data_IF_774962419318
#
_entry.id   IF_774962419318
#
_cell.length_a   1.000
_cell.length_b   1.000
_cell.length_c   1.000
_cell.angle_alpha   90.00
_cell.angle_beta   90.00
_cell.angle_gamma   90.00
#
_symmetry.space_group_name_H-M   'P 1'
#
loop_
_entity.id
_entity.type
_entity.pdbx_description
1 polymer ?
#
# COMPACT_ATOMS: atom_id res chain seq x y z
N UNK A 1 -8.60 -51.16 -4.40
CA UNK A 1 -9.00 -49.25 -4.36
C UNK A 1 -9.92 -49.08 -5.16
N UNK A 2 -11.05 -48.45 -5.16
CA UNK A 2 -11.66 -48.03 -6.40
C UNK A 2 -11.50 -46.78 -6.98
N UNK A 3 -12.18 -46.87 -8.76
CA UNK A 3 -12.09 -45.62 -9.15
C UNK A 3 -12.50 -44.18 -8.80
N UNK A 4 -13.53 -44.45 -7.47
CA UNK A 4 -14.06 -42.98 -6.62
C UNK A 4 -13.43 -42.50 -5.63
N UNK A 5 -12.99 -43.52 -5.46
CA UNK A 5 -11.13 -43.06 -4.02
C UNK A 5 -10.04 -42.64 -4.84
N UNK A 6 -10.16 -42.51 -6.20
CA UNK A 6 -8.53 -41.93 -6.76
C UNK A 6 -9.32 -40.60 -7.43
N UNK A 7 -10.70 -40.52 -7.62
CA UNK A 7 -10.89 -39.51 -8.41
C UNK A 7 -11.45 -38.14 -7.47
N UNK A 8 -11.91 -39.21 -5.69
CA UNK A 8 -12.46 -38.32 -4.35
C UNK A 8 -10.60 -37.25 -4.29
N UNK A 9 -9.45 -38.20 -4.23
CA UNK A 9 -7.95 -37.50 -3.73
C UNK A 9 -7.70 -36.68 -4.95
N UNK A 10 -8.18 -37.24 -5.93
CA UNK A 10 -7.68 -35.89 -7.57
C UNK A 10 -8.46 -34.54 -7.32
N UNK A 11 -9.46 -34.78 -6.87
CA UNK A 11 -10.42 -33.06 -6.83
C UNK A 11 -10.12 -32.75 -5.45
N UNK A 12 -9.59 -33.35 -4.59
CA UNK A 12 -8.94 -32.80 -3.03
C UNK A 12 -7.41 -32.31 -3.20
N UNK A 13 -6.73 -32.87 -4.20
CA UNK A 13 -5.21 -32.18 -4.50
C UNK A 13 -5.98 -31.18 -5.49
N UNK A 14 -6.38 -31.09 -6.76
CA UNK A 14 -7.19 -29.73 -7.53
C UNK A 14 -7.24 -28.71 -6.56
N UNK A 15 -8.31 -28.75 -5.06
CA UNK A 15 -8.47 -27.89 -4.58
C UNK A 15 -7.25 -26.95 -3.92
N UNK A 16 -6.56 -28.21 -3.98
CA UNK A 16 -5.12 -27.38 -2.96
C UNK A 16 -4.12 -26.59 -3.63
N UNK A 17 -3.93 -27.26 -5.00
CA UNK A 17 -3.21 -27.02 -5.89
C UNK A 17 -3.60 -25.42 -6.21
N UNK A 18 -4.98 -24.97 -5.95
CA UNK A 18 -6.05 -23.71 -6.74
C UNK A 18 -5.10 -22.46 -5.45
N UNK A 19 -5.18 -22.98 -4.30
CA UNK A 19 -5.13 -21.86 -3.06
C UNK A 19 -3.64 -21.51 -2.75
N UNK A 20 -2.71 -22.59 -3.35
CA UNK A 20 -1.27 -22.68 -2.98
C UNK A 20 -0.86 -21.92 -4.03
N UNK A 21 -1.44 -21.39 -5.61
CA UNK A 21 -0.96 -20.22 -6.54
C UNK A 21 -1.36 -19.24 -6.34
N UNK A 22 -2.46 -18.61 -5.61
CA UNK A 22 -2.86 -17.36 -5.41
C UNK A 22 -1.81 -16.75 -4.16
N UNK A 23 -1.62 -17.92 -3.09
CA UNK A 23 -0.70 -17.32 -1.86
C UNK A 23 0.75 -17.96 -1.80
N UNK A 24 0.97 -17.97 -2.99
CA UNK A 24 1.99 -17.58 -3.63
C UNK A 24 3.18 -16.56 -4.14
N UNK A 25 1.98 -15.94 -5.50
CA UNK A 25 2.18 -14.47 -5.70
C UNK A 25 1.64 -13.17 -4.76
N UNK A 26 1.01 -13.69 -3.73
CA UNK A 26 1.39 -12.73 -2.14
C UNK A 26 2.25 -12.91 -1.60
N UNK A 27 3.06 -13.97 -1.29
CA UNK A 27 4.37 -14.08 -0.75
C UNK A 27 5.34 -13.59 -1.50
N UNK A 28 5.48 -13.46 -2.41
CA UNK A 28 6.33 -12.97 -3.51
C UNK A 28 6.79 -11.21 -3.10
N UNK A 29 5.51 -10.79 -3.05
CA UNK A 29 5.07 -9.42 -2.94
C UNK A 29 5.72 -8.85 -1.64
N UNK A 30 5.02 -9.53 -0.57
CA UNK A 30 5.41 -9.18 0.92
C UNK A 30 6.90 -9.26 1.11
N UNK A 31 7.78 -10.00 0.42
CA UNK A 31 9.08 -10.12 0.49
C UNK A 31 9.87 -8.93 0.18
N UNK A 32 9.21 -9.11 -1.12
CA UNK A 32 9.75 -7.85 -1.84
C UNK A 32 9.80 -6.57 -1.25
N UNK A 33 8.61 -6.68 -0.57
CA UNK A 33 7.97 -4.89 -0.37
C UNK A 33 9.10 -4.77 1.48
N UNK A 34 9.18 -6.13 1.80
CA UNK A 34 10.08 -6.21 2.98
C UNK A 34 11.54 -5.92 2.63
N UNK A 35 12.20 -6.12 1.51
CA UNK A 35 13.54 -6.27 1.14
C UNK A 35 13.81 -4.94 0.48
N UNK A 36 12.69 -3.92 -0.07
CA UNK A 36 12.38 -2.72 0.08
C UNK A 36 12.43 -1.52 0.72
N UNK A 37 12.03 -2.09 1.99
CA UNK A 37 11.93 -0.90 3.45
C UNK A 37 13.58 -1.37 3.95
N UNK A 38 14.08 -2.45 4.00
CA UNK A 38 15.65 -2.99 4.11
C UNK A 38 16.69 -1.80 3.47
N UNK A 39 16.24 -2.33 1.92
CA UNK A 39 17.19 -0.95 1.13
C UNK A 39 16.88 0.55 1.34
N UNK A 40 16.04 0.85 1.81
CA UNK A 40 15.95 2.35 2.31
C UNK A 40 16.03 2.65 3.67
N UNK A 41 16.34 1.59 4.78
CA UNK A 41 16.80 1.84 5.97
C UNK A 41 18.10 2.15 5.91
N UNK A 42 19.16 1.24 4.32
CA UNK A 42 20.51 1.24 4.87
C UNK A 42 20.91 2.10 3.83
N UNK A 43 20.40 2.92 3.18
CA UNK A 43 20.32 3.79 2.15
C UNK A 43 20.53 3.57 0.47
N UNK A 44 20.53 2.45 0.59
CA UNK A 44 20.76 1.94 -0.82
C UNK A 44 19.47 2.29 -1.78
N UNK A 45 18.79 2.30 -1.39
CA UNK A 45 17.21 3.20 -1.55
C UNK A 45 16.58 4.74 -0.70
N UNK A 46 16.20 5.41 -1.65
CA UNK A 46 15.70 6.79 -1.65
C UNK A 46 14.05 6.49 -1.42
N UNK A 47 13.87 7.10 -0.02
CA UNK A 47 12.15 7.16 0.41
C UNK A 47 11.14 8.06 -0.67
N UNK A 48 11.77 8.95 -1.86
CA UNK A 48 11.42 9.86 -2.21
C UNK A 48 9.82 9.07 -3.29
N UNK A 49 8.83 9.84 -3.48
CA UNK A 49 8.23 9.66 -4.45
C UNK A 49 8.12 11.03 -5.31
N UNK A 50 7.82 10.54 -6.72
CA UNK A 50 8.43 11.85 -7.64
C UNK A 50 7.29 11.64 -8.29
N UNK A 51 5.94 12.76 -8.59
CA UNK A 51 4.98 12.52 -9.37
C UNK A 51 5.41 13.92 -10.85
N UNK A 52 5.43 12.42 -11.93
CA UNK A 52 6.07 13.06 -12.82
C UNK A 52 4.86 13.66 -13.88
N UNK A 53 3.65 14.20 -13.48
CA UNK A 53 2.43 14.93 -13.77
C UNK A 53 2.06 16.12 -13.84
N UNK A 54 2.23 16.46 -14.82
CA UNK A 54 2.44 17.97 -15.32
C UNK A 54 1.00 19.26 -14.41
N UNK A 55 0.04 18.01 -14.30
CA UNK A 55 -1.41 19.03 -13.49
C UNK A 55 -1.54 18.41 -12.42
N UNK A 56 -0.93 17.72 -11.74
CA UNK A 56 -0.90 17.30 -10.27
C UNK A 56 -0.27 18.35 -9.94
N UNK A 57 1.36 18.17 -10.57
CA UNK A 57 2.35 19.68 -10.00
C UNK A 57 1.72 20.60 -10.01
N UNK A 58 1.30 21.06 -10.97
CA UNK A 58 0.29 22.42 -10.55
C UNK A 58 -0.43 22.72 -9.51
N UNK A 59 -1.70 21.94 -9.41
CA UNK A 59 -2.65 21.33 -8.45
C UNK A 59 -2.17 21.82 -6.87
N UNK A 60 -1.04 21.08 -6.79
CA UNK A 60 0.15 20.84 -5.96
C UNK A 60 0.44 22.30 -5.56
N UNK A 61 1.06 22.71 -6.14
CA UNK A 61 1.63 24.10 -6.13
C UNK A 61 0.88 24.87 -6.06
N UNK A 62 -0.26 24.93 -6.21
CA UNK A 62 -1.36 25.96 -6.01
C UNK A 62 -1.70 26.12 -5.00
N UNK A 63 -2.22 24.61 -4.22
CA UNK A 63 -2.63 24.51 -2.65
C UNK A 63 -1.67 24.59 -1.49
N UNK A 64 -0.26 24.78 -2.11
CA UNK A 64 0.66 24.86 -1.33
C UNK A 64 1.20 26.54 -1.38
N UNK A 65 -0.18 27.58 -1.81
CA UNK A 65 0.39 28.89 -1.91
C UNK A 65 -0.28 29.73 -0.35
N UNK A 66 -0.20 30.59 -0.03
CA UNK A 66 -0.75 31.03 1.11
C UNK A 66 -2.06 31.58 1.04
N UNK A 67 -2.18 31.69 -0.37
CA UNK A 67 -4.13 32.62 -0.58
C UNK A 67 -4.30 30.92 -0.48
N UNK A 68 -4.12 29.85 -0.99
CA UNK A 68 -5.05 28.40 -0.27
C UNK A 68 -4.46 28.24 0.57
N UNK A 69 -4.33 28.49 1.87
CA UNK A 69 -3.74 27.50 2.78
C UNK A 69 -5.26 26.91 3.35
N UNK A 70 -5.97 27.51 3.64
CA UNK A 70 -7.79 27.14 4.17
C UNK A 70 -7.91 26.23 3.48
N UNK A 71 -7.90 25.63 1.80
CA UNK A 71 -8.11 25.12 0.90
C UNK A 71 -7.51 24.01 0.95
N UNK A 72 -6.15 23.69 1.10
CA UNK A 72 -4.71 22.79 1.69
C UNK A 72 -5.43 22.18 2.84
N UNK A 73 -5.75 22.98 3.90
CA UNK A 73 -6.47 21.75 4.80
C UNK A 73 -8.04 21.74 4.68
N UNK A 74 -8.52 21.90 4.19
CA UNK A 74 -9.83 21.51 3.50
C UNK A 74 -9.67 19.84 3.30
N UNK A 75 -8.90 19.68 2.20
CA UNK A 75 -8.22 18.72 1.25
C UNK A 75 -7.70 17.55 2.37
N UNK A 76 -6.90 18.16 2.75
CA UNK A 76 -5.48 17.41 3.98
C UNK A 76 -6.68 16.53 5.25
N UNK A 77 -7.70 17.50 5.64
CA UNK A 77 -9.04 16.87 6.35
C UNK A 77 -9.66 15.94 5.42
N UNK A 78 -10.31 16.76 4.79
CA UNK A 78 -11.24 15.34 4.09
C UNK A 78 -10.45 13.99 3.90
N UNK A 79 -9.21 13.76 3.34
CA UNK A 79 -8.21 12.74 2.88
C UNK A 79 -7.90 11.81 4.23
N UNK A 80 -7.68 12.52 5.33
CA UNK A 80 -7.37 11.55 6.71
C UNK A 80 -8.48 11.68 7.17
N UNK A 81 -9.85 11.78 7.03
CA UNK A 81 -11.41 11.42 7.24
C UNK A 81 -11.65 10.49 6.45
N UNK A 82 -10.86 10.30 5.45
CA UNK A 82 -11.31 9.06 4.62
C UNK A 82 -10.89 8.14 4.78
N UNK A 83 -9.82 8.28 5.52
CA UNK A 83 -8.80 6.80 5.48
C UNK A 83 -9.16 6.49 7.48
N UNK A 84 -9.51 7.00 7.93
CA UNK A 84 -10.26 7.10 9.32
C UNK A 84 -9.31 6.96 10.00
N UNK A 85 -8.38 8.45 9.59
CA UNK A 85 -7.16 9.03 10.67
C UNK A 85 -7.65 10.26 11.30
N UNK A 86 -7.09 10.52 12.36
CA UNK A 86 -6.77 11.78 12.77
C UNK A 86 -6.84 12.81 11.68
N UNK A 87 -7.21 14.12 12.02
CA UNK A 87 -6.88 15.84 11.27
C UNK A 87 -5.43 16.53 11.58
N UNK A 88 -4.83 16.74 10.73
CA UNK A 88 -3.86 17.44 11.23
C UNK A 88 -3.88 19.13 11.64
N UNK A 89 -3.18 19.65 12.21
CA UNK A 89 -3.61 21.28 12.39
C UNK A 89 -2.66 22.05 11.17
N UNK A 90 -1.88 20.97 10.40
CA UNK A 90 -1.78 21.70 9.04
C UNK A 90 -1.03 20.34 8.08
N UNK A 91 -1.23 20.98 7.13
CA UNK A 91 -0.52 19.92 5.45
C UNK A 91 0.41 20.65 4.84
N UNK A 92 1.68 19.78 4.56
CA UNK A 92 2.10 20.04 3.58
C UNK A 92 2.03 19.36 2.25
N UNK A 93 2.89 19.67 1.17
CA UNK A 93 2.50 18.86 -0.42
C UNK A 93 2.59 17.33 0.00
N UNK A 94 3.99 17.03 0.72
CA UNK A 94 4.26 15.87 0.54
C UNK A 94 3.07 14.84 1.31
N UNK A 95 2.53 15.68 2.36
CA UNK A 95 1.64 15.23 3.78
C UNK A 95 0.32 15.02 2.54
N UNK A 96 -0.25 15.66 1.69
CA UNK A 96 -1.22 15.37 0.53
C UNK A 96 -0.99 14.12 -0.06
N UNK A 97 0.33 14.38 -0.60
CA UNK A 97 0.42 13.32 -1.80
C UNK A 97 0.74 11.96 -1.51
N UNK A 98 0.96 11.28 0.52
CA UNK A 98 1.01 10.94 1.02
C UNK A 98 -0.67 10.18 1.30
N UNK A 99 -1.38 10.88 1.65
CA UNK A 99 -2.52 10.95 1.85
C UNK A 99 -3.61 10.28 0.99
N UNK A 100 -3.28 10.50 -0.27
CA UNK A 100 -4.29 10.57 -1.36
C UNK A 100 -3.69 9.47 -1.66
N UNK A 101 -2.32 8.54 -2.07
CA UNK A 101 -1.74 7.59 -2.48
C UNK A 101 -2.23 6.64 -2.05
N UNK A 102 -2.49 6.67 0.40
CA UNK A 102 -2.82 5.32 0.70
C UNK A 102 -4.29 5.32 0.45
N UNK A 103 -4.93 6.40 0.17
CA UNK A 103 -6.44 6.29 -0.04
C UNK A 103 -6.53 5.72 -1.46
N UNK A 104 -6.25 6.25 -2.18
CA UNK A 104 -6.54 5.69 -4.01
C UNK A 104 -5.82 3.90 -3.69
N UNK A 105 -4.80 3.73 -3.14
CA UNK A 105 -4.37 1.98 -2.84
C UNK A 105 -5.72 1.18 -2.14
N UNK A 106 -6.14 1.85 -0.78
CA UNK A 106 -6.88 1.70 -0.05
C UNK A 106 -7.99 1.40 -0.60
N UNK A 107 -8.71 2.33 -1.93
CA UNK A 107 -9.89 1.60 -2.51
C UNK A 107 -9.91 1.15 -3.80
N UNK A 108 -8.59 1.18 -4.56
CA UNK A 108 -8.20 0.77 -5.69
C UNK A 108 -7.91 -0.51 -5.97
N UNK A 109 -7.68 -1.47 -4.52
CA UNK A 109 -6.69 -2.19 -4.44
C UNK A 109 -5.88 -2.30 -2.88
N UNK A 110 -7.35 -2.68 -2.35
CA UNK A 110 -7.27 -3.14 -1.13
C UNK A 110 -6.32 -4.14 -0.58
N UNK A 111 -6.18 -5.72 -0.99
CA UNK A 111 -5.61 -6.70 -1.13
C UNK A 111 -3.86 -6.24 -1.11
N UNK A 112 -3.54 -5.16 -2.03
CA UNK A 112 -2.02 -4.88 -1.51
C UNK A 112 -1.88 -3.78 -0.78
N UNK A 113 -2.94 -3.44 0.10
CA UNK A 113 -2.58 -2.90 1.24
C UNK A 113 -2.68 -3.93 2.28
N UNK A 114 -3.11 -4.84 2.33
CA UNK A 114 -3.04 -6.23 3.68
C UNK A 114 -2.00 -6.68 3.45
N UNK A 115 -1.28 -7.05 2.10
CA UNK A 115 0.37 -7.01 2.04
C UNK A 115 1.00 -6.21 2.00
N UNK A 116 1.28 -4.93 2.52
CA UNK A 116 2.23 -4.26 2.75
C UNK A 116 2.00 -4.11 4.53
N UNK A 117 0.47 -4.18 5.04
CA UNK A 117 0.09 -4.39 6.69
C UNK A 117 1.32 -5.36 7.04
N UNK A 118 1.38 -6.81 6.31
CA UNK A 118 1.75 -8.19 6.70
C UNK A 118 3.31 -8.25 6.58
N UNK A 119 3.99 -7.35 5.47
CA UNK A 119 5.27 -6.97 5.25
C UNK A 119 6.20 -6.32 6.20
N UNK A 120 5.06 -5.03 7.00
CA UNK A 120 5.48 -4.31 7.77
C UNK A 120 5.39 -5.05 8.95
N UNK A 121 4.76 -5.66 9.76
CA UNK A 121 4.39 -6.47 10.88
C UNK A 121 5.69 -7.69 10.58
N UNK A 122 6.54 -8.21 9.68
CA UNK A 122 7.72 -9.45 9.51
C UNK A 122 8.50 -8.53 9.67
N UNK A 123 8.87 -7.63 8.87
CA UNK A 123 10.09 -6.58 8.84
C UNK A 123 10.13 -6.31 9.81
N UNK A 124 8.84 -5.56 10.92
CA UNK A 124 9.49 -5.11 12.50
C UNK A 124 9.79 -6.14 13.38
N UNK A 125 9.17 -7.39 13.20
CA UNK A 125 9.58 -8.46 14.28
C UNK A 125 10.76 -9.33 13.84
N UNK A 126 11.45 -9.08 12.78
CA UNK A 126 12.81 -9.60 12.44
C UNK A 126 13.93 -8.78 12.96
N UNK A 127 13.71 -7.23 13.26
CA UNK A 127 14.84 -6.45 13.82
C UNK A 127 15.10 -6.18 15.51
N UNK A 128 14.16 -7.33 16.15
CA UNK A 128 14.29 -7.69 17.47
C UNK A 128 14.86 -8.98 18.16
#
# INVERSE_FOLDING_TARGET
MSEDKLDELRQESQRGSRLDEDSTTDRDLIDDISGAMDDIEDGDRRKTVAVRDKSMAALLTALDDDEHTERMQEVGDALSNALGRSTSDNYDRSELVRLALRLGFQRGSPDVVEELQTAHQEHTSEQF
#
